data_IF_184589965458
#
_entry.id   IF_184589965458
#
_cell.length_a   1.000
_cell.length_b   1.000
_cell.length_c   1.000
_cell.angle_alpha   90.00
_cell.angle_beta   90.00
_cell.angle_gamma   90.00
#
_symmetry.space_group_name_H-M   'P 1'
#
loop_
_entity.id
_entity.type
_entity.pdbx_description
1 polymer ?
#
# COMPACT_ATOMS: atom_id res chain seq x y z
N UNK A 1 -10.75 -33.58 -0.67
CA UNK A 1 -9.70 -32.72 -0.29
C UNK A 1 -10.46 -31.86 1.29
N UNK A 2 -9.41 -31.88 2.43
CA UNK A 2 -9.57 -31.48 3.25
C UNK A 2 -9.41 -29.66 3.34
N UNK A 3 -10.71 -28.94 3.25
CA UNK A 3 -10.15 -27.27 3.60
C UNK A 3 -9.61 -27.28 5.14
N UNK A 4 -8.50 -27.11 5.06
CA UNK A 4 -8.11 -26.43 6.37
C UNK A 4 -8.56 -25.40 6.44
N UNK A 5 -9.36 -24.74 7.43
CA UNK A 5 -9.55 -23.27 7.78
C UNK A 5 -8.85 -23.15 9.25
N UNK A 6 -8.05 -22.01 9.15
CA UNK A 6 -7.48 -20.83 9.83
C UNK A 6 -7.97 -19.82 10.00
N UNK A 7 -8.18 -19.36 11.60
CA UNK A 7 -8.83 -18.10 12.16
C UNK A 7 -7.37 -17.46 12.60
N UNK A 8 -7.21 -16.33 11.88
CA UNK A 8 -6.09 -15.41 12.10
C UNK A 8 -6.92 -14.01 12.57
N UNK A 9 -6.30 -13.90 13.81
CA UNK A 9 -6.88 -12.05 14.31
C UNK A 9 -5.65 -10.94 13.69
N UNK A 10 -6.88 -10.15 13.39
CA UNK A 10 -6.26 -8.70 12.20
C UNK A 10 -6.24 -7.71 13.35
N UNK A 11 -5.32 -7.11 13.39
CA UNK A 11 -5.72 -5.34 14.03
C UNK A 11 -6.71 -4.85 13.32
N UNK A 12 -7.87 -4.53 14.47
CA UNK A 12 -8.70 -3.73 13.82
C UNK A 12 -7.96 -2.48 14.70
N UNK A 13 -7.07 -1.82 15.22
CA UNK A 13 -6.60 -0.44 15.70
C UNK A 13 -5.76 0.08 14.88
N UNK A 14 -5.07 -0.43 13.81
CA UNK A 14 -3.97 0.24 12.93
C UNK A 14 -4.08 -0.37 11.36
N UNK A 15 -4.71 0.48 10.83
CA UNK A 15 -4.74 0.29 9.21
C UNK A 15 -2.98 -0.53 8.61
N UNK A 16 -1.75 0.26 9.22
CA UNK A 16 -0.42 -0.17 8.74
C UNK A 16 -0.25 -1.21 9.55
N UNK A 17 -0.43 -1.58 10.73
CA UNK A 17 -0.26 -3.23 11.49
C UNK A 17 -1.03 -4.26 10.48
N UNK A 18 -2.72 -3.96 10.08
CA UNK A 18 -3.66 -4.86 9.52
C UNK A 18 -2.51 -4.97 7.85
N UNK A 19 -2.45 -3.85 7.87
CA UNK A 19 -1.62 -4.29 5.96
C UNK A 19 -0.46 -5.15 6.08
N UNK A 20 0.57 -4.58 7.32
CA UNK A 20 1.58 -5.49 7.35
C UNK A 20 0.87 -6.64 7.44
N UNK A 21 0.00 -7.38 8.86
CA UNK A 21 -0.38 -8.60 8.53
C UNK A 21 -1.04 -9.21 7.29
N UNK A 22 -1.96 -8.92 6.87
CA UNK A 22 -2.66 -9.02 5.42
C UNK A 22 -1.45 -9.28 4.42
N UNK A 23 -0.43 -8.18 4.11
CA UNK A 23 0.45 -8.34 3.04
C UNK A 23 1.14 -10.09 3.15
N UNK A 24 1.59 -9.99 4.51
CA UNK A 24 2.00 -11.61 5.18
C UNK A 24 1.42 -12.36 4.75
N UNK A 25 0.57 -12.60 5.14
CA UNK A 25 0.02 -13.52 4.86
C UNK A 25 -0.37 -14.15 3.28
N UNK A 26 -0.77 -13.36 2.57
CA UNK A 26 -1.14 -13.19 0.97
C UNK A 26 0.33 -13.44 0.06
N UNK A 27 1.39 -13.06 1.01
CA UNK A 27 2.74 -13.41 0.04
C UNK A 27 3.05 -14.66 0.59
N UNK A 28 3.15 -15.35 1.78
CA UNK A 28 3.30 -16.37 2.32
C UNK A 28 3.03 -17.85 1.21
N UNK A 29 1.36 -17.27 1.29
CA UNK A 29 0.06 -18.13 0.38
C UNK A 29 0.54 -18.15 -1.30
N UNK A 30 1.02 -17.21 -1.93
CA UNK A 30 1.78 -16.62 -3.41
C UNK A 30 2.88 -17.90 -3.16
N UNK A 31 4.20 -17.67 -2.36
CA UNK A 31 5.55 -18.51 -2.38
C UNK A 31 5.25 -20.28 -2.45
N UNK A 32 4.21 -20.17 -1.57
CA UNK A 32 3.48 -21.71 -1.48
C UNK A 32 2.71 -22.54 -3.01
N UNK A 33 2.52 -21.71 -3.89
CA UNK A 33 2.28 -21.80 -5.50
C UNK A 33 0.74 -21.86 -5.25
N UNK A 34 0.05 -20.88 -4.26
CA UNK A 34 -1.42 -21.12 -3.82
C UNK A 34 -2.10 -19.81 -4.93
N UNK A 35 -3.11 -20.39 -6.02
CA UNK A 35 -3.67 -19.27 -6.08
C UNK A 35 -4.70 -18.86 -5.27
N UNK A 36 -4.96 -17.40 -4.85
CA UNK A 36 -4.97 -16.12 -4.47
C UNK A 36 -6.56 -15.79 -4.46
N UNK A 37 -7.52 -16.00 -3.75
CA UNK A 37 -8.94 -15.80 -3.72
C UNK A 37 -9.35 -14.55 -2.70
N UNK A 38 -9.46 -13.17 -2.94
CA UNK A 38 -10.29 -12.66 -1.71
C UNK A 38 -11.15 -12.22 -1.77
N UNK A 39 -11.81 -12.58 -0.46
CA UNK A 39 -13.80 -11.95 -0.35
C UNK A 39 -13.35 -10.68 0.38
N UNK A 40 -14.00 -10.30 0.39
CA UNK A 40 -14.27 -8.77 1.41
C UNK A 40 -16.44 -8.20 1.91
N UNK A 41 -16.28 -7.76 2.96
CA UNK A 41 -17.57 -7.26 3.07
C UNK A 41 -17.79 -5.44 2.93
N UNK A 42 -16.59 -5.13 2.74
CA UNK A 42 -16.92 -3.20 3.22
C UNK A 42 -16.36 -2.85 4.73
N UNK A 43 -16.10 -4.01 5.78
CA UNK A 43 -15.87 -3.42 7.35
C UNK A 43 -14.35 -2.86 7.03
N UNK A 44 -13.67 -2.45 8.32
CA UNK A 44 -12.46 -1.68 8.34
C UNK A 44 -11.61 -2.66 7.83
N UNK A 45 -11.43 -4.02 8.36
CA UNK A 45 -10.59 -4.92 7.56
C UNK A 45 -10.27 -5.12 6.56
N UNK A 46 -11.76 -5.67 5.63
CA UNK A 46 -12.07 -5.62 4.65
C UNK A 46 -11.76 -4.67 3.60
N UNK A 47 -11.44 -3.19 3.95
CA UNK A 47 -11.18 -2.30 3.32
C UNK A 47 -9.69 -2.51 3.32
N UNK A 48 -9.16 -2.81 3.89
CA UNK A 48 -7.91 -2.91 4.06
C UNK A 48 -7.31 -3.93 3.21
N UNK A 49 -7.57 -4.88 3.28
CA UNK A 49 -7.71 -6.46 2.61
C UNK A 49 -7.68 -6.26 1.27
N UNK A 50 -8.67 -5.33 1.12
CA UNK A 50 -8.68 -5.18 -0.91
C UNK A 50 -7.91 -4.26 -0.56
N UNK A 51 -7.01 -3.18 -0.51
CA UNK A 51 -6.27 -2.30 -1.22
C UNK A 51 -4.93 -3.45 -0.97
N UNK A 52 -4.66 -4.11 -0.17
CA UNK A 52 -4.06 -4.96 0.04
C UNK A 52 -3.47 -6.31 -1.12
N UNK A 53 -4.86 -6.89 -1.29
CA UNK A 53 -5.27 -7.85 -2.34
C UNK A 53 -4.71 -7.17 -4.12
N UNK A 54 -5.16 -5.71 -4.05
CA UNK A 54 -4.89 -5.20 -5.49
C UNK A 54 -3.19 -4.83 -5.31
N UNK A 55 -2.50 -4.53 -4.25
CA UNK A 55 -0.98 -4.79 -4.04
C UNK A 55 -0.29 -6.02 -4.17
N UNK A 56 -1.11 -6.59 -3.73
CA UNK A 56 0.04 -7.82 -3.95
C UNK A 56 -0.36 -8.37 -5.00
N UNK A 57 -1.08 -8.44 -6.02
CA UNK A 57 -1.49 -8.76 -7.22
C UNK A 57 -2.48 -10.35 -6.57
N UNK A 58 -3.38 -10.09 -5.81
CA UNK A 58 -4.26 -11.38 -5.62
C UNK A 58 -4.84 -12.08 -7.36
N UNK A 59 -5.13 -13.11 -7.05
CA UNK A 59 -5.84 -13.83 -8.68
C UNK A 59 -7.13 -13.35 -8.65
N UNK A 60 -8.17 -13.44 -7.77
CA UNK A 60 -9.54 -13.11 -7.64
C UNK A 60 -10.00 -11.84 -6.60
N UNK A 61 -10.44 -10.89 -6.95
CA UNK A 61 -11.13 -10.35 -5.41
C UNK A 61 -12.29 -10.23 -5.72
N UNK A 62 -13.00 -10.37 -4.75
CA UNK A 62 -14.47 -10.17 -4.52
C UNK A 62 -15.34 -9.45 -3.45
N UNK A 63 -16.27 -8.52 -3.34
CA UNK A 63 -16.78 -8.16 -2.86
C UNK A 63 -18.20 -8.77 -2.56
N UNK A 64 -18.56 -8.62 -1.41
CA UNK A 64 -19.79 -9.93 -1.01
C UNK A 64 -20.44 -8.45 -0.16
N UNK A 65 -22.04 -8.68 -1.12
CA UNK A 65 -23.11 -7.64 -0.62
C UNK A 65 -24.31 -8.26 -1.06
N UNK A 66 -25.15 -8.12 -0.05
CA UNK A 66 -26.78 -8.83 0.14
C UNK A 66 -26.31 -9.58 -0.62
N UNK A 67 -25.92 -10.95 -0.16
CA UNK A 67 -25.62 -12.21 -0.20
C UNK A 67 -24.78 -13.30 -1.90
N UNK A 68 -24.17 -11.84 -2.38
CA UNK A 68 -23.96 -12.33 -3.37
C UNK A 68 -22.16 -11.76 -3.78
N UNK A 69 -21.73 -12.52 -4.33
CA UNK A 69 -20.43 -12.35 -4.42
C UNK A 69 -20.32 -11.49 -5.76
N UNK A 70 -19.98 -10.32 -5.90
CA UNK A 70 -19.35 -9.52 -7.08
C UNK A 70 -18.06 -9.57 -7.33
N UNK A 71 -17.27 -10.01 -8.35
CA UNK A 71 -16.05 -9.67 -8.82
C UNK A 71 -15.66 -8.32 -9.25
N UNK A 72 -14.64 -7.80 -8.28
CA UNK A 72 -13.87 -6.77 -8.41
C UNK A 72 -12.85 -6.48 -9.74
N UNK A 73 -12.64 -5.32 -10.40
CA UNK A 73 -11.75 -5.33 -11.10
C UNK A 73 -10.60 -5.11 -10.41
N UNK A 74 -9.41 -5.75 -11.13
CA UNK A 74 -7.87 -5.78 -10.28
C UNK A 74 -7.54 -4.04 -10.49
N UNK A 75 -6.99 -3.50 -9.39
CA UNK A 75 -6.09 -2.20 -9.75
C UNK A 75 -5.10 -2.10 -9.60
N UNK A 76 -4.18 -2.24 -10.36
CA UNK A 76 -2.74 -2.08 -10.33
C UNK A 76 -1.92 -0.41 -9.52
N UNK A 77 -1.20 -0.84 -8.46
CA UNK A 77 -0.64 0.35 -7.95
C UNK A 77 0.70 0.12 -8.50
N UNK A 78 1.08 1.38 -9.80
CA UNK A 78 2.51 1.11 -10.25
C UNK A 78 3.33 2.41 -9.85
N UNK A 79 4.18 2.54 -8.81
CA UNK A 79 5.26 3.15 -8.83
C UNK A 79 6.61 3.11 -9.66
N UNK A 80 6.98 3.90 -10.24
CA UNK A 80 8.48 3.80 -10.47
C UNK A 80 9.49 3.22 -9.40
N UNK A 81 10.33 2.96 -9.48
CA UNK A 81 11.77 2.57 -8.82
C UNK A 81 12.29 4.14 -8.28
N UNK A 82 12.17 5.31 -8.91
CA UNK A 82 12.35 6.29 -8.40
C UNK A 82 11.67 6.89 -7.50
N UNK A 83 10.08 6.85 -7.49
CA UNK A 83 9.03 6.97 -6.70
C UNK A 83 9.18 6.28 -5.30
N UNK A 84 9.47 5.19 -5.19
CA UNK A 84 9.41 4.27 -4.29
C UNK A 84 10.55 4.43 -3.56
N UNK A 85 12.03 4.66 -4.06
CA UNK A 85 13.31 5.08 -3.35
C UNK A 85 12.82 6.46 -2.75
N UNK A 86 12.12 7.93 -3.24
CA UNK A 86 11.38 8.47 -2.64
C UNK A 86 10.66 8.33 -1.26
N UNK A 87 9.63 7.68 -1.62
CA UNK A 87 8.52 7.21 -0.56
C UNK A 87 9.68 6.45 0.36
N UNK A 88 10.29 5.47 0.74
CA UNK A 88 11.27 5.02 1.49
C UNK A 88 11.99 6.16 2.31
N UNK A 89 12.60 6.99 1.61
CA UNK A 89 13.75 7.82 2.10
C UNK A 89 12.69 9.03 3.23
N UNK A 90 11.32 9.29 3.36
CA UNK A 90 10.81 9.37 3.52
C UNK A 90 10.52 9.11 4.64
N UNK A 91 9.92 7.36 4.50
CA UNK A 91 9.66 6.63 5.92
C UNK A 91 10.40 7.04 7.18
N UNK A 92 11.87 7.34 6.84
CA UNK A 92 12.81 7.67 7.91
C UNK A 92 12.77 9.16 8.35
N UNK A 93 12.52 10.19 8.32
CA UNK A 93 11.80 11.07 8.25
C UNK A 93 11.40 12.05 7.45
N UNK A 94 10.74 13.18 7.31
CA UNK A 94 10.47 14.09 6.79
C UNK A 94 11.44 15.14 6.28
N UNK A 95 11.47 15.17 4.90
CA UNK A 95 12.68 15.92 4.30
C UNK A 95 11.85 16.91 3.01
N UNK A 96 13.54 18.28 3.33
CA UNK A 96 12.82 19.27 2.06
C UNK A 96 13.53 18.36 0.56
N UNK A 97 13.24 19.11 -0.22
CA UNK A 97 13.23 18.71 -1.89
C UNK A 97 14.89 18.63 -1.99
N UNK A 98 15.54 19.05 -1.29
CA UNK A 98 17.32 19.33 -1.43
C UNK A 98 17.59 17.85 -1.21
N UNK A 99 17.04 17.44 -0.42
CA UNK A 99 17.63 16.44 1.10
C UNK A 99 16.83 14.96 0.34
N UNK A 100 15.76 15.19 0.16
CA UNK A 100 15.36 13.89 -0.79
C UNK A 100 16.18 13.74 -2.36
N UNK A 101 16.76 14.87 -2.89
CA UNK A 101 17.40 14.93 -4.25
C UNK A 101 18.48 14.37 -3.96
N UNK A 102 19.74 14.58 -2.27
CA UNK A 102 20.64 14.08 -2.43
C UNK A 102 20.88 12.83 -1.79
N UNK A 103 19.74 12.23 -1.28
CA UNK A 103 18.98 10.94 -0.35
C UNK A 103 19.21 9.68 -1.96
N UNK A 104 18.26 10.05 -2.57
CA UNK A 104 17.96 9.49 -4.00
C UNK A 104 18.83 9.68 -5.10
N UNK A 105 19.55 10.62 -5.35
CA UNK A 105 20.61 10.77 -6.67
C UNK A 105 19.97 11.34 -7.48
N UNK A 106 19.06 12.24 -7.57
CA UNK A 106 18.40 12.65 -8.44
C UNK A 106 18.54 14.46 -8.42
N UNK A 107 18.24 15.40 -9.48
CA UNK A 107 18.17 16.86 -9.53
C UNK A 107 17.32 16.84 -8.79
N UNK A 108 17.29 18.24 -8.30
CA UNK A 108 15.89 18.76 -7.39
C UNK A 108 14.84 19.34 -8.19
N UNK A 109 14.98 19.49 -9.47
CA UNK A 109 13.68 19.63 -10.52
C UNK A 109 12.92 18.16 -10.37
N UNK A 110 13.44 16.78 -10.35
CA UNK A 110 13.07 15.73 -10.92
C UNK A 110 12.71 15.77 -9.42
N UNK A 111 13.06 15.74 -8.18
CA UNK A 111 12.16 16.01 -7.11
C UNK A 111 11.10 16.24 -7.40
N UNK A 112 11.05 17.59 -7.91
CA UNK A 112 9.46 18.43 -7.54
C UNK A 112 8.55 17.33 -8.46
N UNK A 113 8.95 17.05 -9.20
CA UNK A 113 7.87 16.69 -10.64
C UNK A 113 7.37 14.74 -9.95
N UNK A 114 8.43 14.23 -9.25
CA UNK A 114 8.24 12.93 -8.57
C UNK A 114 7.04 13.37 -7.60
N UNK A 115 7.56 14.33 -6.74
CA UNK A 115 6.71 14.91 -5.85
C UNK A 115 5.52 15.33 -5.55
N UNK A 116 5.71 15.86 -6.66
CA UNK A 116 3.84 16.39 -6.88
C UNK A 116 3.07 15.50 -7.77
N UNK A 117 3.54 14.07 -8.56
CA UNK A 117 2.75 13.44 -8.80
C UNK A 117 2.30 12.25 -7.66
N UNK A 118 3.31 12.00 -6.28
CA UNK A 118 3.10 11.40 -5.25
C UNK A 118 2.07 12.30 -4.22
N UNK A 119 1.93 13.70 -4.30
CA UNK A 119 0.97 14.26 -3.38
C UNK A 119 -0.25 14.14 -4.41
N UNK A 120 -0.48 14.12 -5.68
CA UNK A 120 -1.91 13.67 -6.52
C UNK A 120 -2.38 12.71 -5.89
N UNK A 121 -1.25 11.77 -5.91
CA UNK A 121 -1.76 9.77 -5.56
C UNK A 121 -2.07 9.96 -4.04
N UNK A 122 -2.16 11.17 -3.16
CA UNK A 122 -2.29 11.08 -1.90
C UNK A 122 -1.09 10.62 -0.88
N UNK A 123 -0.36 9.99 -1.47
CA UNK A 123 0.90 9.07 -0.65
C UNK A 123 2.03 9.88 -0.02
N UNK A 124 2.53 11.28 -0.78
CA UNK A 124 3.09 11.99 0.37
C UNK A 124 2.36 13.56 0.64
N UNK A 125 2.55 14.46 1.91
CA UNK A 125 2.24 15.31 1.85
C UNK A 125 3.25 16.15 2.33
N UNK A 126 2.98 17.67 2.34
CA UNK A 126 4.18 18.70 2.85
C UNK A 126 3.77 19.48 3.94
N UNK A 127 4.81 19.85 4.72
CA UNK A 127 4.10 20.68 5.95
C UNK A 127 4.60 22.13 5.66
N UNK A 128 3.48 22.96 6.23
CA UNK A 128 3.16 24.39 6.13
C UNK A 128 4.48 25.02 6.76
N UNK A 129 5.45 24.84 7.47
CA UNK A 129 6.17 25.23 8.24
C UNK A 129 8.12 24.25 7.35
N UNK A 130 8.57 24.94 7.10
CA UNK A 130 10.28 24.57 6.32
C UNK A 130 10.25 23.61 4.92
N UNK A 131 8.87 24.03 4.31
CA UNK A 131 8.86 23.25 2.97
C UNK A 131 9.16 21.78 3.29
N UNK A 132 9.17 21.10 4.17
CA UNK A 132 9.73 20.09 4.34
C UNK A 132 8.24 18.51 3.82
N UNK A 133 8.89 17.85 3.28
CA UNK A 133 7.97 16.83 2.54
C UNK A 133 7.55 15.43 3.64
N UNK A 134 6.33 14.68 3.84
CA UNK A 134 6.55 13.54 4.98
C UNK A 134 5.66 12.31 4.17
N UNK A 135 5.59 11.22 4.53
CA UNK A 135 4.82 10.00 3.92
C UNK A 135 3.81 9.88 4.77
N UNK A 136 2.29 9.91 3.97
CA UNK A 136 1.58 10.11 4.71
C UNK A 136 0.79 8.75 5.21
N UNK A 137 0.05 8.18 5.96
CA UNK A 137 -0.44 6.61 5.96
C UNK A 137 -0.49 5.58 4.95
N UNK A 138 -1.41 6.54 3.77
CA UNK A 138 -1.36 6.13 2.34
C UNK A 138 0.40 5.15 2.01
N UNK A 139 0.90 6.41 2.01
CA UNK A 139 2.84 6.31 1.64
C UNK A 139 2.72 5.01 2.24
N UNK A 140 2.99 4.79 3.56
CA UNK A 140 3.53 4.08 4.35
C UNK A 140 2.67 2.05 3.87
N UNK A 141 1.95 2.83 3.86
CA UNK A 141 0.98 1.07 3.49
C UNK A 141 1.35 0.47 2.21
N UNK A 142 1.52 1.71 1.47
CA UNK A 142 2.42 1.68 -0.30
C UNK A 142 3.76 0.35 0.08
N UNK A 143 4.23 1.00 0.80
CA UNK A 143 5.92 0.55 0.58
C UNK A 143 5.80 -0.69 1.72
N UNK A 144 5.21 -1.14 2.12
CA UNK A 144 4.89 -2.24 2.96
C UNK A 144 5.45 -3.93 2.33
#
# INVERSE_FOLDING_TARGET
QYMMKENIKISTTSAIEASKQLTYIIRNSKEEGNEIFVATDGNFIGSILNFVANKESADHIYYCFNDQAIQMPKLSINLSKTKMKILKTLEESEQTAILIGKNVGISRAMVYKHINSLMEDGLVGQTKQYEKYYLTNAGKMVII
#
